data_IF_057869157125
#
_entry.id   IF_057869157125
#
_cell.length_a   1.000
_cell.length_b   1.000
_cell.length_c   1.000
_cell.angle_alpha   90.00
_cell.angle_beta   90.00
_cell.angle_gamma   90.00
#
_symmetry.space_group_name_H-M   'P 1'
#
loop_
_entity.id
_entity.type
_entity.pdbx_description
1 polymer ?
#
# COMPACT_ATOMS: atom_id res chain seq x y z
N UNK A 1 -12.48 66.02 -18.86
CA UNK A 1 -11.49 67.25 -18.34
C UNK A 1 -11.93 66.39 -16.56
N UNK A 2 -10.90 66.49 -16.09
CA UNK A 2 -10.34 66.11 -14.80
C UNK A 2 -9.91 64.40 -13.98
N UNK A 3 -8.84 64.34 -14.46
CA UNK A 3 -8.27 63.57 -14.03
C UNK A 3 -8.40 63.59 -11.92
N UNK A 4 -8.31 62.71 -11.66
CA UNK A 4 -8.24 62.62 -10.18
C UNK A 4 -7.47 61.19 -9.62
N UNK A 5 -6.05 62.09 -9.59
CA UNK A 5 -4.96 60.49 -9.21
C UNK A 5 -5.02 60.89 -7.29
N UNK A 6 -5.21 59.45 -6.92
CA UNK A 6 -4.79 58.94 -5.20
C UNK A 6 -3.97 58.28 -5.01
N UNK A 7 -2.94 58.86 -4.59
CA UNK A 7 -1.52 58.29 -4.17
C UNK A 7 -1.83 57.95 -2.79
N UNK A 8 -1.42 56.73 -2.34
CA UNK A 8 -1.76 56.40 -0.82
C UNK A 8 -0.69 55.44 -0.49
N UNK A 9 -0.08 55.87 0.32
CA UNK A 9 1.57 55.49 0.58
C UNK A 9 1.33 53.91 1.14
N UNK A 10 2.71 53.94 1.20
CA UNK A 10 3.25 52.78 1.86
C UNK A 10 3.67 52.52 3.35
N UNK A 11 3.23 52.15 4.18
CA UNK A 11 4.29 51.87 5.52
C UNK A 11 4.26 50.75 5.66
N UNK A 12 5.57 50.21 5.81
CA UNK A 12 6.70 49.02 6.11
C UNK A 12 6.26 48.79 7.60
N UNK A 13 5.94 48.32 8.49
CA UNK A 13 6.95 47.51 9.80
C UNK A 13 7.11 46.46 9.72
N UNK A 14 8.24 46.05 9.92
CA UNK A 14 8.73 44.96 10.26
C UNK A 14 8.97 44.88 11.55
N UNK A 15 8.58 43.89 12.17
CA UNK A 15 8.75 42.97 13.12
C UNK A 15 9.39 41.62 13.01
N UNK A 16 10.33 41.55 13.25
CA UNK A 16 10.94 40.16 13.16
C UNK A 16 10.85 39.46 14.46
N UNK A 17 10.06 38.75 15.06
CA UNK A 17 9.78 37.84 16.29
C UNK A 17 10.74 36.44 15.51
N UNK A 18 11.57 35.92 16.12
CA UNK A 18 12.35 34.54 15.86
C UNK A 18 11.64 33.95 16.95
N UNK A 19 11.16 32.44 16.17
CA UNK A 19 10.79 31.58 18.08
C UNK A 19 12.40 31.03 18.42
N UNK A 20 12.43 31.08 19.48
CA UNK A 20 12.93 30.08 20.13
C UNK A 20 12.99 28.35 19.99
N UNK A 21 14.45 28.45 19.56
CA UNK A 21 14.70 26.72 19.42
C UNK A 21 14.27 26.19 20.85
N UNK A 22 13.45 25.39 20.68
CA UNK A 22 12.80 24.50 21.56
C UNK A 22 13.71 23.22 21.57
N UNK A 23 14.68 22.80 22.38
CA UNK A 23 15.89 21.82 22.39
C UNK A 23 15.16 20.29 22.67
N UNK A 24 15.14 19.45 22.01
CA UNK A 24 14.62 18.26 22.32
C UNK A 24 15.76 17.40 22.98
N UNK A 25 15.47 17.43 24.20
CA UNK A 25 16.09 16.78 25.15
C UNK A 25 15.90 15.36 24.39
N UNK A 26 16.43 14.17 24.39
CA UNK A 26 16.01 12.57 24.27
C UNK A 26 15.91 12.36 25.07
N UNK A 27 14.55 11.57 25.85
CA UNK A 27 14.88 10.72 26.62
C UNK A 27 16.06 9.33 26.67
N UNK A 28 16.84 9.44 27.83
CA UNK A 28 17.78 8.63 27.87
C UNK A 28 17.10 6.90 27.98
N UNK A 29 17.12 6.10 27.36
CA UNK A 29 16.93 4.63 26.97
C UNK A 29 16.76 3.81 28.40
N UNK A 30 15.51 3.55 29.15
CA UNK A 30 15.39 2.58 30.37
C UNK A 30 16.18 1.98 29.87
N UNK A 31 16.99 1.01 31.02
CA UNK A 31 17.49 -0.30 30.94
C UNK A 31 16.96 -1.07 30.92
N UNK A 32 16.82 -2.18 29.71
CA UNK A 32 16.15 -3.35 29.56
C UNK A 32 16.35 -4.13 31.33
N UNK A 33 15.37 -4.49 31.46
CA UNK A 33 15.75 -5.38 32.53
C UNK A 33 15.17 -6.96 31.97
N UNK A 34 16.43 -7.40 32.00
CA UNK A 34 16.34 -8.69 31.35
C UNK A 34 14.85 -9.69 32.54
N UNK A 35 14.07 -9.91 31.87
CA UNK A 35 12.59 -10.64 32.34
C UNK A 35 13.11 -11.97 32.36
N UNK A 36 13.67 -12.80 32.55
CA UNK A 36 13.69 -14.38 32.58
C UNK A 36 12.42 -15.24 32.36
N UNK A 37 12.26 -14.94 31.53
CA UNK A 37 10.95 -16.32 30.64
C UNK A 37 10.62 -17.33 31.39
N UNK A 38 10.17 -17.06 32.33
CA UNK A 38 9.44 -18.05 33.37
C UNK A 38 8.94 -19.88 32.01
N UNK A 39 10.06 -20.72 31.54
CA UNK A 39 9.48 -21.80 30.63
C UNK A 39 8.36 -22.55 31.20
N UNK A 40 7.39 -22.40 30.78
CA UNK A 40 5.57 -22.93 31.03
C UNK A 40 6.91 -24.52 30.67
N UNK A 41 7.14 -25.29 31.29
CA UNK A 41 7.37 -26.48 31.05
C UNK A 41 5.75 -27.17 30.64
N UNK A 42 5.61 -27.83 29.29
CA UNK A 42 4.51 -28.36 28.77
C UNK A 42 5.00 -29.58 29.20
N UNK A 43 6.18 -30.06 29.53
CA UNK A 43 6.68 -31.78 29.76
C UNK A 43 6.14 -32.12 30.56
N UNK A 44 5.57 -32.01 31.53
CA UNK A 44 5.09 -33.10 32.64
C UNK A 44 3.42 -33.81 32.29
N UNK A 45 3.02 -33.71 31.09
CA UNK A 45 2.10 -34.52 31.03
C UNK A 45 1.50 -35.69 29.84
N UNK A 46 3.46 -36.10 29.40
CA UNK A 46 3.46 -37.32 28.35
C UNK A 46 3.98 -38.68 29.39
N UNK A 47 3.57 -39.53 29.29
CA UNK A 47 4.07 -40.61 29.49
C UNK A 47 5.25 -40.71 29.10
N UNK A 48 6.56 -41.32 29.71
CA UNK A 48 7.96 -41.58 29.34
C UNK A 48 7.76 -42.71 28.09
N UNK A 49 8.22 -42.56 27.02
CA UNK A 49 8.00 -43.73 25.93
C UNK A 49 9.85 -43.75 26.30
N UNK A 50 10.16 -44.90 26.79
CA UNK A 50 11.47 -44.93 26.74
C UNK A 50 11.89 -46.10 25.68
N UNK A 51 12.37 -45.25 24.49
CA UNK A 51 12.93 -45.75 22.94
C UNK A 51 14.37 -46.23 24.05
N UNK A 52 13.83 -48.01 23.75
CA UNK A 52 15.17 -48.48 24.17
C UNK A 52 15.83 -48.96 22.91
N UNK A 53 16.97 -48.08 22.65
CA UNK A 53 18.13 -48.47 21.56
C UNK A 53 18.53 -49.90 21.41
N UNK A 54 17.39 -50.72 20.88
CA UNK A 54 18.16 -52.19 20.38
C UNK A 54 18.68 -51.82 18.74
N UNK A 55 20.11 -52.80 19.85
CA UNK A 55 21.28 -52.70 18.61
C UNK A 55 20.83 -53.49 17.39
N UNK A 56 21.14 -53.00 16.26
CA UNK A 56 20.79 -53.54 14.91
C UNK A 56 21.21 -54.64 14.90
N UNK A 57 21.12 -55.97 14.96
CA UNK A 57 21.69 -56.98 14.14
C UNK A 57 20.81 -57.34 13.46
N UNK A 58 22.15 -57.60 12.31
CA UNK A 58 22.12 -57.62 11.01
C UNK A 58 21.71 -58.96 10.65
N UNK A 59 20.28 -59.27 10.16
CA UNK A 59 19.80 -60.34 9.68
C UNK A 59 19.68 -60.28 8.42
N UNK A 60 20.33 -61.21 7.49
CA UNK A 60 20.67 -60.88 6.34
C UNK A 60 19.71 -62.40 5.86
N UNK A 61 18.19 -61.30 5.31
CA UNK A 61 17.10 -61.86 4.56
C UNK A 61 17.13 -61.02 3.19
N UNK A 62 16.97 -61.45 2.12
CA UNK A 62 16.47 -60.58 1.53
C UNK A 62 15.07 -60.65 0.80
N UNK A 63 14.28 -60.59 1.48
CA UNK A 63 12.66 -60.95 1.50
C UNK A 63 11.91 -59.33 1.42
N UNK A 64 11.72 -58.56 0.30
CA UNK A 64 10.94 -57.64 -0.07
C UNK A 64 9.89 -57.01 1.40
N UNK A 65 10.49 -56.39 2.07
CA UNK A 65 9.55 -55.27 3.05
C UNK A 65 9.86 -54.57 2.21
N UNK A 66 8.81 -54.10 1.45
CA UNK A 66 8.65 -52.40 0.95
C UNK A 66 8.03 -51.65 2.14
N UNK A 67 9.12 -51.14 2.61
CA UNK A 67 8.87 -50.41 3.71
C UNK A 67 8.07 -48.93 3.03
N UNK A 68 6.92 -48.65 2.86
CA UNK A 68 6.60 -47.25 2.61
C UNK A 68 6.94 -46.60 3.07
N UNK A 69 8.23 -46.05 3.15
CA UNK A 69 8.60 -44.63 3.70
C UNK A 69 8.05 -43.07 3.18
N UNK A 70 6.66 -43.15 3.54
CA UNK A 70 6.28 -41.72 3.27
C UNK A 70 7.33 -40.65 3.68
N UNK A 71 7.54 -40.25 3.09
CA UNK A 71 8.68 -39.16 2.59
C UNK A 71 7.77 -38.10 2.88
N UNK A 72 7.84 -37.20 4.34
CA UNK A 72 7.21 -35.62 3.76
C UNK A 72 8.15 -35.19 3.19
N UNK A 73 7.99 -35.38 1.84
CA UNK A 73 9.00 -34.52 1.29
C UNK A 73 8.09 -33.46 0.52
N UNK A 74 7.10 -32.77 0.64
CA UNK A 74 6.37 -31.92 0.42
C UNK A 74 7.01 -30.69 1.03
N UNK A 75 6.94 -30.88 2.52
CA UNK A 75 7.11 -29.61 3.27
C UNK A 75 8.43 -29.41 3.38
N UNK A 76 9.54 -30.02 3.34
CA UNK A 76 10.63 -29.42 3.58
C UNK A 76 11.32 -29.22 1.65
N UNK A 77 10.88 -29.49 0.74
CA UNK A 77 10.75 -28.81 -0.48
C UNK A 77 10.60 -27.22 -0.13
N UNK A 78 8.97 -27.04 -0.17
CA UNK A 78 8.36 -25.90 -0.16
C UNK A 78 9.40 -24.91 0.69
N UNK A 79 9.92 -25.65 1.67
CA UNK A 79 10.45 -24.51 2.60
C UNK A 79 12.06 -23.94 2.15
N UNK A 80 12.54 -24.71 1.57
CA UNK A 80 14.19 -24.56 1.21
C UNK A 80 13.89 -23.73 0.22
N UNK A 81 12.99 -23.87 -1.17
CA UNK A 81 12.56 -23.32 -2.43
C UNK A 81 12.54 -22.01 -2.39
N UNK A 82 11.19 -21.69 -1.39
CA UNK A 82 11.06 -20.49 -0.57
C UNK A 82 12.27 -19.58 -0.26
N UNK A 83 12.79 -20.15 1.07
CA UNK A 83 14.58 -19.55 1.00
C UNK A 83 15.47 -19.51 0.17
N UNK A 84 15.65 -20.22 -0.88
CA UNK A 84 16.31 -20.18 -2.12
C UNK A 84 16.04 -19.39 -3.09
N UNK A 85 14.73 -18.64 -3.39
CA UNK A 85 14.30 -17.99 -4.57
C UNK A 85 13.58 -16.58 -3.59
N UNK A 86 14.84 -15.31 -3.17
CA UNK A 86 13.61 -14.46 -3.31
C UNK A 86 13.03 -13.81 -4.06
N UNK A 87 11.94 -13.35 -3.59
CA UNK A 87 11.01 -12.65 -4.69
C UNK A 87 11.91 -11.40 -5.21
N UNK A 88 12.08 -11.75 -6.29
CA UNK A 88 13.12 -10.47 -7.05
C UNK A 88 12.05 -10.08 -7.92
N UNK A 89 11.66 -8.77 -7.96
CA UNK A 89 10.42 -8.14 -8.64
C UNK A 89 11.74 -7.73 -10.12
N UNK A 90 10.69 -7.91 -11.10
CA UNK A 90 10.84 -7.80 -12.26
C UNK A 90 11.79 -6.44 -12.57
N UNK A 91 13.08 -6.75 -13.91
CA UNK A 91 13.47 -5.28 -14.13
C UNK A 91 12.34 -4.32 -14.32
N UNK A 92 11.54 -4.59 -14.76
CA UNK A 92 10.44 -3.52 -15.27
C UNK A 92 9.24 -3.03 -13.61
N UNK A 93 8.91 -3.81 -13.08
CA UNK A 93 8.75 -3.79 -11.94
C UNK A 93 9.48 -2.51 -10.88
N UNK A 94 10.68 -2.95 -11.02
CA UNK A 94 11.33 -1.76 -10.44
C UNK A 94 11.91 -0.65 -11.43
N UNK A 95 11.56 -0.58 -12.10
CA UNK A 95 11.62 0.55 -13.65
C UNK A 95 10.39 1.57 -13.12
N UNK A 96 9.18 1.01 -13.00
CA UNK A 96 7.91 1.40 -13.30
C UNK A 96 7.67 2.04 -11.53
N UNK A 97 8.56 1.52 -10.62
CA UNK A 97 8.05 1.80 -9.03
C UNK A 97 8.62 3.56 -9.06
N UNK A 98 10.17 3.32 -9.99
CA UNK A 98 10.84 4.84 -9.59
C UNK A 98 10.11 6.07 -10.68
N UNK A 99 10.14 5.21 -11.93
CA UNK A 99 9.45 6.35 -13.24
C UNK A 99 8.03 6.48 -13.12
N UNK A 100 7.12 5.94 -12.62
CA UNK A 100 5.93 6.08 -12.11
C UNK A 100 5.59 5.58 -11.17
N UNK A 101 6.12 6.43 -9.70
CA UNK A 101 5.62 6.31 -8.42
C UNK A 101 4.18 6.44 -7.79
N UNK A 102 3.30 7.09 -8.92
CA UNK A 102 1.81 7.29 -8.64
C UNK A 102 0.87 6.33 -9.39
N UNK A 103 0.37 5.77 -9.37
CA UNK A 103 -0.82 4.52 -10.09
C UNK A 103 -2.48 5.08 -9.63
N UNK A 104 -2.48 5.47 -10.69
CA UNK A 104 -4.62 6.18 -10.19
C UNK A 104 -5.03 4.92 -10.64
N UNK A 105 -5.76 4.23 -9.79
CA UNK A 105 -7.18 2.93 -10.00
C UNK A 105 -8.27 3.40 -9.87
N UNK A 106 -8.98 3.42 -11.22
CA UNK A 106 -10.20 3.47 -11.48
C UNK A 106 -11.15 2.11 -11.12
N UNK A 107 -12.50 2.50 -9.92
CA UNK A 107 -13.24 1.23 -10.87
C UNK A 107 -14.77 1.87 -10.53
N UNK A 108 -15.15 1.38 -11.49
CA UNK A 108 -16.89 1.06 -12.04
C UNK A 108 -17.71 0.40 -11.75
N UNK A 109 -18.40 0.61 -10.65
CA UNK A 109 -19.35 -0.22 -10.17
C UNK A 109 -20.58 -0.23 -10.61
N UNK A 110 -21.63 -0.98 -10.22
CA UNK A 110 -23.27 -1.09 -10.79
C UNK A 110 -23.58 -0.08 -10.56
N UNK A 111 -23.72 0.57 -9.04
CA UNK A 111 -24.08 1.85 -8.29
C UNK A 111 -23.12 3.00 -8.10
N UNK A 112 -22.07 2.91 -8.03
CA UNK A 112 -21.33 4.14 -7.99
C UNK A 112 -19.86 3.47 -8.65
N UNK A 113 -19.04 5.02 -8.41
CA UNK A 113 -17.58 5.03 -8.90
C UNK A 113 -16.60 5.56 -8.18
N UNK A 114 -15.71 4.78 -8.19
CA UNK A 114 -14.24 4.90 -7.38
C UNK A 114 -13.15 5.23 -7.65
N UNK A 115 -12.42 6.32 -7.24
CA UNK A 115 -11.05 6.48 -8.14
C UNK A 115 -10.41 6.34 -6.72
N UNK A 116 -8.80 5.87 -6.72
CA UNK A 116 -7.65 5.82 -5.55
C UNK A 116 -6.73 6.05 -6.30
N UNK A 117 -5.62 6.87 -5.33
CA UNK A 117 -4.57 7.40 -6.32
C UNK A 117 -3.55 6.27 -5.47
N UNK A 118 -2.98 5.68 -5.54
CA UNK A 118 -1.71 5.00 -4.76
C UNK A 118 -0.16 5.39 -4.84
N UNK A 119 0.59 4.82 -4.27
CA UNK A 119 1.68 4.89 -4.30
C UNK A 119 2.51 3.59 -4.50
N UNK A 120 3.29 3.07 -6.09
CA UNK A 120 3.63 2.26 -6.25
C UNK A 120 4.20 1.38 -5.30
N UNK A 121 5.35 1.89 -4.34
CA UNK A 121 6.64 1.64 -3.88
C UNK A 121 6.36 1.12 -2.35
N UNK A 122 5.04 1.69 -1.74
CA UNK A 122 4.70 1.38 -0.51
C UNK A 122 3.41 0.76 -0.55
N UNK A 123 2.59 0.95 -1.89
CA UNK A 123 1.25 0.44 -1.67
C UNK A 123 0.06 1.26 -0.83
N UNK A 124 0.37 2.49 -0.74
CA UNK A 124 -0.32 3.50 0.43
C UNK A 124 -1.30 4.05 -0.29
N UNK A 125 -2.25 4.15 -0.24
CA UNK A 125 -3.52 5.06 -0.62
C UNK A 125 -3.06 6.25 -0.04
N UNK A 126 -3.43 7.19 -0.83
CA UNK A 126 -2.84 8.80 -0.72
C UNK A 126 -3.94 9.59 -1.11
N UNK A 127 -4.71 9.17 -1.99
CA UNK A 127 -6.23 9.91 -1.97
C UNK A 127 -7.17 9.33 -2.51
N UNK A 128 -8.53 9.14 -2.44
CA UNK A 128 -9.38 8.57 -2.83
C UNK A 128 -10.49 9.68 -3.32
N UNK A 129 -11.41 8.90 -3.90
CA UNK A 129 -12.70 9.84 -4.62
C UNK A 129 -13.84 8.72 -4.66
N UNK A 130 -14.69 8.86 -4.66
CA UNK A 130 -15.96 8.00 -4.91
C UNK A 130 -17.61 8.51 -4.76
N UNK A 131 -17.98 8.33 -5.24
CA UNK A 131 -19.48 8.88 -5.67
C UNK A 131 -20.55 8.64 -4.41
N UNK A 132 -19.90 7.76 -4.04
CA UNK A 132 -20.77 6.91 -3.01
C UNK A 132 -20.43 7.73 -1.23
N UNK A 133 -19.95 8.80 -1.21
CA UNK A 133 -19.93 9.79 -0.18
C UNK A 133 -20.87 10.03 -0.02
N UNK A 134 -21.72 10.48 1.13
CA UNK A 134 -22.80 11.21 2.17
C UNK A 134 -22.72 12.71 1.13
N UNK A 135 -21.84 13.38 0.65
CA UNK A 135 -22.04 14.53 0.32
C UNK A 135 -22.48 14.77 -0.86
N UNK A 136 -21.34 13.51 -1.72
CA UNK A 136 -21.89 13.13 -3.47
C UNK A 136 -23.13 12.32 -3.82
N UNK A 137 -23.88 11.77 -3.24
CA UNK A 137 -24.81 10.54 -3.09
C UNK A 137 -25.77 11.61 -2.62
N UNK A 138 -26.13 12.88 -2.03
CA UNK A 138 -27.14 13.70 -2.06
C UNK A 138 -27.11 14.42 -3.11
N UNK A 139 -26.24 15.46 -3.96
CA UNK A 139 -25.66 16.29 -4.16
C UNK A 139 -26.21 15.80 -6.03
N UNK A 140 -25.48 14.53 -5.79
CA UNK A 140 -25.56 14.06 -7.76
C UNK A 140 -27.18 13.09 -8.31
N UNK A 141 -27.63 13.61 -9.16
CA UNK A 141 -28.89 12.93 -9.22
C UNK A 141 -28.54 11.42 -9.92
N UNK A 142 -27.09 11.14 -10.35
CA UNK A 142 -27.15 9.53 -10.49
C UNK A 142 -25.53 9.33 -10.28
N UNK A 143 -25.36 8.15 -9.91
CA UNK A 143 -23.50 8.34 -9.11
C UNK A 143 -23.17 7.45 -9.93
N UNK A 144 -23.28 7.13 -11.32
CA UNK A 144 -22.67 6.59 -12.17
C UNK A 144 -22.59 6.92 -13.45
N UNK A 145 -23.22 8.21 -14.21
CA UNK A 145 -23.04 9.09 -14.94
C UNK A 145 -22.07 9.88 -15.24
N UNK A 146 -21.65 10.35 -16.62
CA UNK A 146 -20.83 10.70 -17.35
C UNK A 146 -20.73 12.48 -16.06
N UNK A 147 -21.41 13.12 -15.75
CA UNK A 147 -21.37 14.46 -14.89
C UNK A 147 -20.92 13.75 -13.63
N UNK A 148 -21.09 12.20 -12.92
CA UNK A 148 -20.54 12.04 -11.72
C UNK A 148 -18.68 11.77 -12.10
N UNK A 149 -18.82 10.88 -13.13
CA UNK A 149 -17.45 10.92 -13.36
C UNK A 149 -16.30 12.00 -13.25
N UNK A 150 -16.80 13.62 -14.13
CA UNK A 150 -16.53 14.44 -14.25
C UNK A 150 -16.19 14.97 -12.58
N UNK A 151 -16.92 14.95 -11.91
CA UNK A 151 -17.32 15.37 -10.45
C UNK A 151 -15.94 14.74 -9.53
N UNK A 152 -15.54 13.09 -9.77
CA UNK A 152 -14.71 12.48 -9.26
C UNK A 152 -13.38 12.56 -10.38
N UNK A 153 -13.33 13.25 -11.13
CA UNK A 153 -11.95 13.52 -11.73
C UNK A 153 -11.40 14.85 -11.23
N UNK A 154 -12.27 15.62 -10.89
CA UNK A 154 -12.15 17.02 -10.22
C UNK A 154 -11.70 16.68 -8.93
N UNK A 155 -12.39 16.38 -7.69
CA UNK A 155 -12.06 15.81 -6.42
C UNK A 155 -10.75 15.25 -6.43
N UNK A 156 -10.68 13.89 -7.41
CA UNK A 156 -8.94 13.25 -6.97
C UNK A 156 -8.43 14.32 -7.18
N UNK A 157 -8.17 14.96 -8.51
CA UNK A 157 -6.61 15.70 -9.01
C UNK A 157 -7.13 17.20 -7.62
N UNK A 158 -8.10 17.66 -7.41
CA UNK A 158 -8.07 18.48 -5.95
C UNK A 158 -7.29 17.84 -4.68
N UNK A 159 -7.86 16.60 -4.60
CA UNK A 159 -6.92 15.73 -3.29
C UNK A 159 -5.68 15.47 -3.88
N UNK A 160 -5.29 15.22 -5.28
CA UNK A 160 -4.06 14.77 -5.47
C UNK A 160 -2.62 15.94 -5.54
N UNK A 161 -3.47 17.11 -5.51
CA UNK A 161 -2.40 18.44 -5.63
C UNK A 161 -2.73 18.85 -4.03
N UNK A 162 -3.39 18.66 -3.28
CA UNK A 162 -3.20 18.66 -1.81
C UNK A 162 -2.41 17.92 -0.73
N UNK A 163 -2.15 16.99 -2.03
CA UNK A 163 -0.80 15.43 -1.26
C UNK A 163 0.47 16.12 -2.19
N UNK A 164 0.58 17.05 -2.74
CA UNK A 164 1.68 17.38 -3.77
C UNK A 164 2.09 16.29 -4.83
N UNK A 165 0.87 15.96 -5.15
CA UNK A 165 1.36 14.97 -6.40
C UNK A 165 0.49 15.42 -7.39
N UNK A 166 1.76 15.87 -8.28
CA UNK A 166 1.17 16.50 -9.90
C UNK A 166 1.17 15.36 -10.80
N UNK A 167 1.58 14.23 -11.06
CA UNK A 167 1.52 12.97 -12.06
C UNK A 167 1.61 12.08 -11.34
N UNK A 168 0.04 11.82 -12.45
CA UNK A 168 0.03 9.97 -12.09
C UNK A 168 0.01 8.95 -13.59
N UNK A 169 -0.04 7.87 -13.01
CA UNK A 169 -0.02 7.31 -14.72
C UNK A 169 -1.31 5.81 -14.10
N UNK A 170 -2.18 6.26 -15.44
CA UNK A 170 -2.74 4.79 -15.28
C UNK A 170 -2.76 3.64 -16.28
N UNK A 171 -2.74 2.69 -15.96
CA UNK A 171 -2.50 1.21 -16.70
C UNK A 171 -3.79 0.81 -16.71
N UNK A 172 -4.12 0.61 -17.84
CA UNK A 172 -5.65 0.06 -18.09
C UNK A 172 -5.16 -1.67 -18.01
N UNK A 173 -6.30 -2.21 -17.41
CA UNK A 173 -6.72 -3.76 -16.90
C UNK A 173 -6.69 -4.25 -18.85
N UNK A 174 -6.67 -5.60 -18.73
CA UNK A 174 -6.39 -6.70 -20.10
C UNK A 174 -7.51 -6.26 -20.78
N UNK A 175 -8.50 -6.00 -20.43
CA UNK A 175 -9.85 -5.47 -22.10
C UNK A 175 -10.34 -4.11 -21.30
N UNK A 176 -10.01 -3.38 -20.71
CA UNK A 176 -10.25 -2.12 -20.51
C UNK A 176 -9.80 -1.08 -21.55
N UNK A 177 -11.25 -0.53 -21.95
CA UNK A 177 -10.62 0.09 -22.99
C UNK A 177 -10.70 1.71 -22.27
N UNK A 178 -9.91 3.15 -22.53
CA UNK A 178 -9.24 4.40 -22.07
C UNK A 178 -10.95 5.09 -22.66
N UNK A 179 -12.09 4.78 -23.15
CA UNK A 179 -13.17 4.96 -23.72
C UNK A 179 -14.25 5.29 -22.64
N UNK A 180 -15.07 6.33 -23.40
CA UNK A 180 -16.35 6.65 -22.57
C UNK A 180 -16.21 7.27 -21.38
N UNK A 181 -16.55 6.64 -20.12
CA UNK A 181 -16.85 7.30 -18.54
C UNK A 181 -15.50 7.12 -17.99
N UNK A 182 -14.32 6.15 -18.25
CA UNK A 182 -12.92 6.32 -17.86
C UNK A 182 -12.53 7.27 -18.78
N UNK A 183 -12.50 7.71 -19.72
CA UNK A 183 -11.82 9.10 -20.71
C UNK A 183 -12.08 10.25 -20.16
N UNK A 184 -13.47 10.39 -19.63
CA UNK A 184 -13.91 11.70 -19.07
C UNK A 184 -13.32 11.93 -17.49
N UNK A 185 -13.10 10.36 -16.84
CA UNK A 185 -12.71 10.85 -15.29
C UNK A 185 -10.98 11.58 -15.55
N UNK A 186 -10.00 10.58 -16.74
CA UNK A 186 -8.88 10.94 -16.96
C UNK A 186 -8.84 12.35 -17.36
N UNK A 187 -9.26 12.58 -18.58
CA UNK A 187 -9.43 14.30 -19.41
C UNK A 187 -9.46 15.03 -18.61
N UNK A 188 -10.45 14.67 -17.41
CA UNK A 188 -11.23 16.36 -16.67
C UNK A 188 -9.65 15.77 -15.26
N UNK A 189 -8.79 14.93 -15.03
CA UNK A 189 -7.66 15.07 -14.52
C UNK A 189 -6.51 16.11 -15.02
N UNK A 190 -5.96 15.58 -16.57
CA UNK A 190 -5.28 16.37 -17.26
C UNK A 190 -6.02 17.76 -17.44
N UNK A 191 -7.56 18.25 -17.43
CA UNK A 191 -8.43 19.38 -17.54
C UNK A 191 -7.16 20.13 -15.85
N UNK A 192 -7.47 19.28 -14.97
CA UNK A 192 -6.96 20.04 -13.96
C UNK A 192 -5.38 19.86 -13.30
N UNK A 193 -4.32 19.74 -14.82
CA UNK A 193 -3.11 19.89 -14.77
C UNK A 193 -2.17 19.39 -13.84
N UNK A 194 -2.90 17.55 -13.66
CA UNK A 194 -2.22 16.86 -13.91
C UNK A 194 -1.60 15.49 -14.48
#
# INVERSE_FOLDING_TARGET
MAFTAISSSLQSSSSSSVPSVISFQCPSSPAILSQKSSSLSWASSFPHVTISRGSPVVSSNPAHDKVLFIQSAWTRRSREEAAKRPNKKSWKQRTDMYMKPFLLDVFFSKKFVHAKVMHRGTSKVISVATTNAKDLRNSLPSLTDHNACRVIGKLIAERSKEADVYAMSYEPRKDERIDGKLGIVIDTIKENGI
#
